data_IF_740101172129
#
_entry.id   IF_740101172129
#
_cell.length_a   1.000
_cell.length_b   1.000
_cell.length_c   1.000
_cell.angle_alpha   90.00
_cell.angle_beta   90.00
_cell.angle_gamma   90.00
#
_symmetry.space_group_name_H-M   'P 1'
#
loop_
_entity.id
_entity.type
_entity.pdbx_description
1 polymer ?
#
# COMPACT_ATOMS: atom_id res chain seq x y z
N UNK A 1 4.26 -32.35 -31.21
CA UNK A 1 4.33 -31.18 -29.89
C UNK A 1 4.15 -31.68 -28.93
N UNK A 2 5.08 -31.59 -28.09
CA UNK A 2 5.30 -31.69 -26.18
C UNK A 2 5.01 -30.70 -25.83
N UNK A 3 4.25 -30.28 -24.89
CA UNK A 3 3.99 -29.51 -23.94
C UNK A 3 4.24 -29.62 -22.65
N UNK A 4 4.77 -28.64 -22.32
CA UNK A 4 5.22 -28.80 -20.63
C UNK A 4 4.52 -28.31 -19.90
N UNK A 5 3.81 -29.07 -18.92
CA UNK A 5 3.47 -28.52 -17.92
C UNK A 5 4.03 -27.77 -17.19
N UNK A 6 2.99 -26.21 -16.95
CA UNK A 6 4.28 -25.43 -15.82
C UNK A 6 3.23 -25.39 -14.56
N UNK A 7 4.07 -26.34 -13.87
CA UNK A 7 3.72 -26.26 -12.58
C UNK A 7 4.44 -25.60 -11.15
N UNK A 8 5.18 -24.57 -11.43
CA UNK A 8 5.63 -23.55 -10.70
C UNK A 8 6.13 -22.24 -11.65
N UNK A 9 5.11 -21.11 -10.90
CA UNK A 9 5.56 -20.03 -11.32
C UNK A 9 6.33 -18.80 -10.59
N UNK A 10 7.06 -18.06 -10.39
CA UNK A 10 7.79 -17.27 -9.22
C UNK A 10 6.75 -16.22 -9.28
N UNK A 11 6.25 -15.64 -7.72
CA UNK A 11 5.31 -14.66 -7.58
C UNK A 11 6.68 -14.18 -6.64
N UNK A 12 6.38 -13.27 -6.74
CA UNK A 12 7.47 -11.57 -6.01
C UNK A 12 6.30 -11.88 -4.62
N UNK A 13 7.39 -12.57 -3.51
CA UNK A 13 7.19 -12.41 -2.32
C UNK A 13 6.21 -11.51 -1.07
N UNK A 14 6.25 -10.12 -2.04
CA UNK A 14 5.84 -8.83 -1.61
C UNK A 14 4.39 -8.92 -1.76
N UNK A 15 4.18 -9.56 -3.17
CA UNK A 15 2.72 -9.50 -4.11
C UNK A 15 1.43 -10.19 -3.61
N UNK A 16 2.63 -11.48 -3.31
CA UNK A 16 1.99 -13.03 -2.83
C UNK A 16 1.43 -12.56 -1.42
N UNK A 17 2.12 -11.28 -0.25
CA UNK A 17 1.45 -11.51 0.74
C UNK A 17 0.71 -10.27 0.59
N UNK A 18 0.47 -9.21 -0.02
CA UNK A 18 -0.46 -8.46 0.22
C UNK A 18 -1.52 -8.94 -0.89
N UNK A 19 -1.24 -9.81 -2.08
CA UNK A 19 -3.12 -10.69 -2.24
C UNK A 19 -3.39 -11.43 -1.07
N UNK A 20 -2.80 -12.21 -0.44
CA UNK A 20 -3.85 -12.84 0.88
C UNK A 20 -4.09 -11.86 2.20
N UNK A 21 -3.60 -10.80 1.86
CA UNK A 21 -3.75 -9.38 2.72
C UNK A 21 -5.08 -8.87 2.60
N UNK A 22 -4.94 -8.96 0.93
CA UNK A 22 -6.88 -8.27 0.25
C UNK A 22 -7.57 -9.62 0.21
N UNK A 23 -7.36 -10.62 0.19
CA UNK A 23 -8.01 -12.10 0.17
C UNK A 23 -9.22 -12.06 1.85
N UNK A 24 -7.51 -11.86 2.84
CA UNK A 24 -8.72 -12.22 4.17
C UNK A 24 -9.33 -11.17 4.20
N UNK A 25 -8.73 -9.78 4.11
CA UNK A 25 -9.75 -8.51 4.17
C UNK A 25 -11.42 -8.76 3.50
N UNK A 26 -11.05 -9.38 2.48
CA UNK A 26 -12.62 -9.86 1.53
C UNK A 26 -12.10 -8.87 -0.06
N UNK A 27 -11.26 -9.22 -0.40
CA UNK A 27 -11.36 -8.75 -1.62
C UNK A 27 -10.37 -9.44 -3.06
N UNK A 28 -10.55 -9.80 -3.63
CA UNK A 28 -10.23 -10.07 -4.70
C UNK A 28 -9.17 -9.06 -5.81
N UNK A 29 -7.81 -9.38 -6.00
CA UNK A 29 -7.45 -8.33 -6.82
C UNK A 29 -7.23 -9.19 -8.24
N UNK A 30 -8.08 -7.79 -8.63
CA UNK A 30 -7.42 -7.87 -10.87
C UNK A 30 -6.68 -6.82 -10.75
N UNK A 31 -6.20 -7.66 -12.57
CA UNK A 31 -5.44 -6.31 -12.97
C UNK A 31 -5.80 -5.87 -14.47
N UNK A 32 -5.83 -4.61 -14.40
CA UNK A 32 -6.36 -4.22 -15.53
C UNK A 32 -5.79 -3.14 -16.47
N UNK A 33 -5.76 -2.63 -17.72
CA UNK A 33 -4.93 -1.50 -18.27
C UNK A 33 -6.61 -0.34 -18.36
N UNK A 34 -6.94 -0.25 -17.85
CA UNK A 34 -8.29 0.75 -17.85
C UNK A 34 -8.13 1.46 -16.84
N UNK A 35 -8.03 0.99 -15.59
CA UNK A 35 -7.94 1.53 -14.47
C UNK A 35 -6.44 1.77 -13.74
N UNK A 36 -6.47 2.84 -12.84
CA UNK A 36 -5.15 2.58 -11.88
C UNK A 36 -4.95 1.82 -10.86
N UNK A 37 -6.34 2.38 -10.26
CA UNK A 37 -7.07 1.66 -8.59
C UNK A 37 -8.51 2.21 -8.74
N UNK A 38 -9.28 0.41 -8.18
CA UNK A 38 -11.08 0.81 -8.49
C UNK A 38 -11.30 -0.19 -7.49
N UNK A 39 -12.13 0.16 -6.60
CA UNK A 39 -12.89 -0.97 -6.33
C UNK A 39 -14.41 -0.55 -6.31
N UNK A 40 -15.24 -2.12 -6.70
CA UNK A 40 -16.53 -2.01 -6.67
C UNK A 40 -17.32 -1.74 -5.99
N UNK A 41 -16.80 -1.90 -4.63
CA UNK A 41 -17.36 -1.82 -3.62
C UNK A 41 -18.12 -3.38 -3.28
N UNK A 42 -17.89 -4.28 -4.27
CA UNK A 42 -18.64 -5.54 -4.03
C UNK A 42 -17.30 -7.26 -3.70
N UNK A 43 -16.47 -6.49 -3.43
CA UNK A 43 -15.08 -7.21 -3.26
C UNK A 43 -14.12 -7.38 -3.60
N UNK A 44 -14.42 -6.40 -5.03
CA UNK A 44 -13.14 -6.59 -5.96
C UNK A 44 -12.47 -5.33 -5.71
N UNK A 45 -10.95 -5.48 -5.90
CA UNK A 45 -10.23 -4.31 -6.04
C UNK A 45 -8.86 -4.73 -7.79
N UNK A 46 -9.27 -3.51 -8.64
CA UNK A 46 -9.05 -3.82 -9.87
C UNK A 46 -7.85 -2.83 -9.86
N UNK A 47 -6.40 -3.09 -9.79
CA UNK A 47 -5.03 -2.43 -10.38
C UNK A 47 -4.62 -2.39 -11.58
N UNK A 48 -4.42 -1.73 -12.02
CA UNK A 48 -3.88 -0.95 -12.98
C UNK A 48 -2.39 -2.11 -13.86
N UNK A 49 -2.19 -3.09 -14.71
CA UNK A 49 -1.08 -3.78 -15.23
C UNK A 49 0.31 -3.03 -14.84
N UNK A 50 1.64 -3.46 -14.72
CA UNK A 50 2.63 -2.83 -14.67
C UNK A 50 3.18 -2.12 -15.53
N UNK A 51 2.63 -2.08 -17.08
CA UNK A 51 2.57 -1.38 -18.26
C UNK A 51 1.66 -0.18 -18.01
N UNK A 52 0.81 0.20 -17.22
CA UNK A 52 0.10 1.21 -17.18
C UNK A 52 0.39 2.23 -15.79
N UNK A 53 1.09 1.35 -14.37
CA UNK A 53 1.75 1.56 -13.58
C UNK A 53 3.13 2.55 -13.39
N UNK A 54 3.24 3.58 -12.61
CA UNK A 54 4.32 4.32 -12.77
C UNK A 54 5.72 3.08 -12.60
N UNK A 55 6.83 3.06 -12.80
CA UNK A 55 7.75 2.27 -13.26
C UNK A 55 8.63 1.70 -11.67
N UNK A 56 8.49 2.64 -10.54
CA UNK A 56 8.36 1.76 -9.22
C UNK A 56 7.42 1.50 -8.46
N UNK A 57 6.57 1.86 -9.10
CA UNK A 57 5.28 1.05 -8.64
C UNK A 57 4.81 -0.39 -7.95
N UNK A 58 4.62 -1.28 -7.04
CA UNK A 58 4.49 -2.16 -6.99
C UNK A 58 3.58 -3.02 -6.43
N UNK A 59 2.78 -3.80 -6.48
CA UNK A 59 1.83 -4.75 -6.35
C UNK A 59 1.24 -4.23 -4.67
N UNK A 60 2.36 -4.79 -3.99
CA UNK A 60 2.21 -4.81 -2.55
C UNK A 60 2.19 -3.10 -2.04
N UNK A 61 2.33 -2.20 -2.44
CA UNK A 61 2.20 -0.68 -2.05
C UNK A 61 0.96 -0.48 -2.84
N UNK A 62 0.39 -0.70 -4.13
CA UNK A 62 -0.85 -0.56 -4.53
C UNK A 62 -2.19 -0.73 -3.70
N UNK A 63 -1.86 -2.19 -3.21
CA UNK A 63 -3.15 -3.25 -2.41
C UNK A 63 -2.66 -2.23 -0.84
N UNK A 64 -1.87 -1.98 -0.27
CA UNK A 64 -1.26 -1.00 0.78
C UNK A 64 -2.09 0.10 0.86
N UNK A 65 -1.88 1.17 -0.15
CA UNK A 65 -2.72 2.15 -0.44
C UNK A 65 -3.93 2.44 0.25
N UNK A 66 -4.82 0.81 -1.22
CA UNK A 66 -6.34 0.73 -1.17
C UNK A 66 -6.70 0.73 0.29
N UNK A 67 -5.97 0.12 1.23
CA UNK A 67 -6.24 -0.37 2.28
C UNK A 67 -6.52 0.80 3.26
N UNK A 68 -5.31 1.79 2.91
CA UNK A 68 -5.09 3.17 3.92
C UNK A 68 -6.57 4.10 3.62
N UNK A 69 -7.00 3.62 2.40
CA UNK A 69 -8.79 4.44 2.07
C UNK A 69 -9.32 3.92 2.67
N UNK A 70 -9.72 2.72 3.05
CA UNK A 70 -10.79 2.29 3.14
C UNK A 70 -10.54 2.45 4.80
N UNK A 71 -9.69 2.60 5.17
CA UNK A 71 -9.49 3.13 7.05
C UNK A 71 -9.60 4.36 7.16
N UNK A 72 -9.90 4.97 5.97
CA UNK A 72 -9.73 6.83 6.07
C UNK A 72 -11.34 7.27 5.99
N UNK A 73 -11.93 6.24 4.63
CA UNK A 73 -13.08 6.18 4.38
C UNK A 73 -14.11 5.62 5.60
N UNK A 74 -13.70 4.57 6.26
CA UNK A 74 -14.44 3.74 7.26
C UNK A 74 -15.29 2.50 6.88
N UNK A 75 -15.71 2.07 7.96
CA UNK A 75 -16.45 0.78 7.64
C UNK A 75 -18.33 1.27 6.75
N UNK A 76 -18.72 1.92 7.05
CA UNK A 76 -20.18 2.50 6.20
C UNK A 76 -19.31 2.80 4.66
N UNK A 77 -18.20 2.92 4.21
CA UNK A 77 -17.86 2.80 2.67
C UNK A 77 -17.43 1.90 2.49
N UNK A 78 -17.49 0.67 2.93
CA UNK A 78 -16.42 -0.21 2.39
C UNK A 78 -17.35 -1.07 1.43
N UNK A 79 -18.55 -0.67 1.20
CA UNK A 79 -19.34 -1.31 0.23
C UNK A 79 -20.14 -0.26 -1.02
N UNK A 80 -19.15 0.83 -0.83
CA UNK A 80 -19.75 1.88 -1.65
C UNK A 80 -18.03 1.70 -2.97
N UNK A 81 -18.54 1.73 -4.39
CA UNK A 81 -17.29 1.89 -5.22
C UNK A 81 -16.35 3.05 -4.71
N UNK A 82 -15.32 2.42 -4.97
CA UNK A 82 -14.07 3.29 -4.61
C UNK A 82 -13.91 3.54 -3.17
N UNK A 83 -14.52 2.75 -1.91
CA UNK A 83 -14.56 3.66 -0.76
C UNK A 83 -15.43 4.82 -0.73
N UNK A 84 -16.46 5.16 -1.72
CA UNK A 84 -16.91 6.07 -1.96
C UNK A 84 -16.49 7.81 -2.37
N UNK A 85 -14.94 7.71 -2.87
CA UNK A 85 -14.72 8.74 -3.14
C UNK A 85 -15.16 8.92 -4.64
N UNK A 86 -14.90 9.98 -5.61
CA UNK A 86 -15.32 10.19 -6.56
C UNK A 86 -14.14 10.52 -7.10
N UNK A 87 -13.04 11.70 -6.33
CA UNK A 87 -12.20 12.53 -6.52
C UNK A 87 -12.54 13.84 -8.07
N UNK A 88 -13.73 14.15 -7.35
CA UNK A 88 -14.13 15.05 -7.82
C UNK A 88 -13.99 17.34 -7.15
N UNK A 89 -13.66 16.71 -5.59
CA UNK A 89 -13.70 17.98 -5.10
C UNK A 89 -12.50 18.11 -4.27
N UNK A 90 -12.48 19.41 -3.33
CA UNK A 90 -11.62 19.07 -2.12
C UNK A 90 -11.64 18.24 -1.09
N UNK A 91 -13.52 17.55 -0.83
CA UNK A 91 -13.13 16.98 0.45
C UNK A 91 -12.63 15.43 0.15
N UNK A 92 -12.31 14.64 -1.19
CA UNK A 92 -11.94 13.64 -1.86
C UNK A 92 -9.55 13.99 -1.63
N UNK A 93 -10.02 15.37 -1.80
CA UNK A 93 -8.68 15.86 -2.23
C UNK A 93 -8.29 15.50 -0.40
N UNK A 94 -9.01 16.39 0.57
CA UNK A 94 -8.32 16.04 1.93
C UNK A 94 -8.07 14.36 2.35
N UNK A 95 -9.41 13.77 2.04
CA UNK A 95 -8.83 12.53 2.65
C UNK A 95 -7.70 11.40 1.62
N UNK A 96 -7.65 11.74 0.50
CA UNK A 96 -6.25 11.58 -0.46
C UNK A 96 -4.98 12.26 0.65
N UNK A 97 -4.85 13.56 0.97
CA UNK A 97 -4.24 13.56 1.50
C UNK A 97 -3.65 12.93 2.89
N UNK A 98 -4.92 13.02 4.02
CA UNK A 98 -4.95 12.02 5.23
C UNK A 98 -4.73 10.47 4.92
N UNK A 99 -5.04 9.55 3.66
CA UNK A 99 -4.48 8.44 3.01
C UNK A 99 -3.06 8.43 2.92
N UNK A 100 -2.43 9.28 2.71
CA UNK A 100 -0.80 9.22 2.16
C UNK A 100 -0.38 9.34 3.69
N UNK A 101 -0.54 10.02 4.57
CA UNK A 101 -0.22 10.30 6.17
C UNK A 101 -0.49 9.26 6.42
N UNK A 102 -1.82 8.50 6.80
CA UNK A 102 -2.18 7.47 7.30
C UNK A 102 -1.32 6.15 7.19
N UNK A 103 -0.82 6.06 5.68
CA UNK A 103 -0.37 5.10 5.01
C UNK A 103 1.73 5.76 5.99
N UNK A 104 2.39 6.39 5.26
CA UNK A 104 3.45 6.84 6.34
C UNK A 104 3.01 6.62 7.72
N UNK A 105 2.77 6.73 8.66
CA UNK A 105 2.10 6.54 9.81
C UNK A 105 2.46 5.11 9.91
N UNK A 106 1.99 4.23 9.11
CA UNK A 106 1.32 2.78 9.72
C UNK A 106 2.83 2.07 9.05
N UNK A 107 3.15 2.46 7.80
CA UNK A 107 4.57 2.00 7.57
C UNK A 107 5.68 2.06 8.39
N UNK A 108 5.51 3.53 8.92
CA UNK A 108 7.06 3.82 9.82
C UNK A 108 6.61 3.54 10.82
N UNK A 109 5.75 2.67 11.26
CA UNK A 109 5.86 1.54 12.79
C UNK A 109 6.56 0.02 12.23
N UNK A 110 7.15 0.03 10.92
CA UNK A 110 7.82 -1.13 11.03
C UNK A 110 8.69 -0.92 9.88
N UNK A 111 9.45 0.73 9.68
CA UNK A 111 10.64 1.06 9.12
C UNK A 111 10.28 0.88 7.34
N UNK A 112 8.75 0.84 6.49
CA UNK A 112 8.85 0.50 5.70
C UNK A 112 8.37 1.81 4.80
N UNK A 113 8.51 3.26 5.59
CA UNK A 113 8.30 4.44 4.82
C UNK A 113 8.45 4.20 3.37
N UNK A 114 9.71 4.11 2.97
CA UNK A 114 10.55 4.38 1.33
C UNK A 114 9.74 3.13 0.88
N UNK A 115 10.12 2.54 1.19
CA UNK A 115 9.16 1.14 0.48
C UNK A 115 7.45 1.41 0.20
N UNK A 116 6.75 1.68 1.04
CA UNK A 116 5.39 2.06 0.44
C UNK A 116 5.43 3.47 0.70
N UNK A 117 5.94 4.22 0.03
CA UNK A 117 5.97 5.72 -0.58
C UNK A 117 5.14 5.82 -1.84
N UNK A 118 3.94 6.99 -2.01
CA UNK A 118 3.23 6.77 -3.33
C UNK A 118 4.40 6.87 -4.69
N UNK A 119 4.11 6.63 -5.78
CA UNK A 119 4.87 6.90 -6.83
C UNK A 119 4.25 8.16 -7.58
N UNK A 120 3.34 8.43 -7.26
CA UNK A 120 2.56 9.41 -8.18
C UNK A 120 2.88 10.80 -8.21
N UNK A 121 2.59 12.04 -8.69
CA UNK A 121 2.83 13.50 -7.78
C UNK A 121 2.64 13.65 -6.76
N UNK A 122 2.03 13.03 -5.63
CA UNK A 122 2.44 13.00 -4.06
C UNK A 122 3.31 12.64 -3.89
N UNK A 123 4.59 12.01 -4.22
CA UNK A 123 6.10 11.51 -4.01
C UNK A 123 6.83 12.45 -3.13
N UNK A 124 6.83 13.18 -3.89
CA UNK A 124 7.26 15.27 -3.50
C UNK A 124 6.61 15.59 -2.00
N UNK A 125 5.15 15.54 -1.83
CA UNK A 125 4.66 15.73 -0.99
C UNK A 125 5.24 14.83 0.15
N UNK A 126 5.53 13.54 -0.20
CA UNK A 126 5.28 12.34 1.27
C UNK A 126 6.95 12.18 1.71
N UNK A 127 7.87 12.63 0.93
CA UNK A 127 9.30 12.46 1.30
C UNK A 127 9.58 13.84 2.14
N UNK A 128 8.86 15.18 1.70
CA UNK A 128 8.82 15.86 2.62
C UNK A 128 7.89 16.16 3.53
N UNK A 129 7.41 14.97 4.35
CA UNK A 129 6.43 14.82 5.60
C UNK A 129 7.71 14.51 6.64
N UNK A 130 7.68 15.33 7.74
CA UNK A 130 8.49 15.18 8.99
C UNK A 130 8.48 14.17 9.54
N UNK A 131 9.50 13.38 11.03
CA UNK A 131 9.89 12.19 11.25
C UNK A 131 8.36 11.89 11.68
N UNK A 132 7.52 12.54 12.04
CA UNK A 132 5.67 12.10 12.46
C UNK A 132 5.05 12.77 11.69
N UNK A 133 4.43 12.12 10.40
CA UNK A 133 3.57 12.40 9.31
C UNK A 133 1.89 13.21 9.85
N UNK A 134 1.85 13.19 11.08
CA UNK A 134 1.02 14.38 11.54
C UNK A 134 1.39 15.88 12.04
N UNK A 135 2.11 16.00 12.08
CA UNK A 135 3.22 17.07 11.91
C UNK A 135 2.46 17.96 11.03
N UNK A 136 2.27 19.42 10.63
CA UNK A 136 1.51 20.57 10.01
C UNK A 136 0.12 19.86 9.08
N UNK A 137 -0.43 18.69 9.58
CA UNK A 137 -1.58 18.15 9.01
C UNK A 137 -2.66 18.28 10.10
N UNK A 138 -2.63 19.96 10.55
CA UNK A 138 -4.40 20.23 11.68
C UNK A 138 -5.26 19.83 11.51
N UNK A 139 -5.48 20.15 9.92
CA UNK A 139 -7.11 19.86 9.23
C UNK A 139 -7.73 18.77 9.28
N UNK A 140 -6.25 17.64 8.72
CA UNK A 140 -6.50 16.28 8.55
C UNK A 140 -6.49 15.37 9.80
N UNK A 141 -5.85 15.72 10.96
CA UNK A 141 -5.75 14.95 11.95
C UNK A 141 -7.11 14.24 12.69
N UNK A 142 -8.04 14.82 12.46
CA UNK A 142 -9.62 14.10 13.08
C UNK A 142 -9.22 12.91 11.95
N UNK A 143 -9.34 13.09 10.47
CA UNK A 143 -9.32 11.76 9.44
C UNK A 143 -8.28 10.30 9.93
N UNK A 144 -6.93 11.34 10.09
CA UNK A 144 -5.76 10.48 10.31
C UNK A 144 -6.13 9.76 11.39
N UNK A 145 -6.86 10.22 12.60
CA UNK A 145 -6.61 9.58 13.88
C UNK A 145 -7.71 8.50 13.79
N UNK A 146 -8.70 9.15 13.02
CA UNK A 146 -9.92 7.98 13.04
C UNK A 146 -9.38 6.70 11.94
N UNK A 147 -9.05 6.40 11.42
CA UNK A 147 -7.86 5.34 10.54
C UNK A 147 -6.90 5.10 11.33
N UNK A 148 -6.52 5.65 11.95
CA UNK A 148 -5.28 5.42 12.55
C UNK A 148 -6.05 4.18 13.68
N UNK A 149 -7.36 4.38 14.59
CA UNK A 149 -8.04 3.76 15.26
C UNK A 149 -8.55 2.69 15.05
N UNK A 150 -8.68 2.88 13.59
CA UNK A 150 -9.57 1.21 13.34
C UNK A 150 -8.62 0.34 12.59
N UNK A 151 -7.83 0.74 12.30
CA UNK A 151 -6.25 -0.58 12.14
C UNK A 151 -6.54 -1.63 13.12
N UNK A 152 -6.78 -1.66 14.39
CA UNK A 152 -6.81 -2.15 15.08
C UNK A 152 -8.52 -3.16 15.79
N UNK A 153 -9.10 -2.48 15.12
CA UNK A 153 -10.26 -3.27 15.18
C UNK A 153 -10.91 -4.10 14.02
N UNK A 154 -12.24 -5.00 13.50
CA UNK A 154 -12.29 -5.72 12.50
C UNK A 154 -13.03 -4.76 11.29
N UNK A 155 -13.32 -4.48 10.33
CA UNK A 155 -12.89 -5.87 9.32
C UNK A 155 -11.32 -5.75 8.98
N UNK A 156 -10.59 -4.45 9.14
CA UNK A 156 -9.14 -4.28 9.07
C UNK A 156 -7.87 -5.49 9.52
N UNK A 157 -8.32 -5.32 11.07
CA UNK A 157 -7.61 -6.11 11.70
C UNK A 157 -7.86 -7.58 12.28
N UNK A 158 -6.52 -8.76 12.26
CA UNK A 158 -5.04 -8.34 11.99
C UNK A 158 -4.76 -8.06 10.96
N UNK A 159 -5.11 -8.40 9.82
CA UNK A 159 -5.13 -8.30 7.98
C UNK A 159 -3.77 -7.04 7.88
N UNK A 160 -3.94 -6.16 7.55
CA UNK A 160 -3.23 -4.85 7.57
C UNK A 160 -2.10 -5.35 8.54
N UNK A 161 -1.94 -5.06 9.50
CA UNK A 161 -0.71 -5.07 10.50
C UNK A 161 0.06 -6.34 10.21
N UNK A 162 -0.42 -7.76 9.81
CA UNK A 162 0.37 -9.16 9.52
C UNK A 162 1.15 -8.62 8.00
N UNK A 163 0.34 -8.04 7.59
CA UNK A 163 1.05 -7.54 6.17
C UNK A 163 2.24 -7.11 6.11
N UNK A 164 1.68 -6.29 6.95
CA UNK A 164 3.30 -4.92 7.51
C UNK A 164 4.45 -5.83 8.08
N UNK A 165 4.09 -6.17 9.03
CA UNK A 165 5.33 -7.28 9.51
C UNK A 165 5.95 -8.42 8.99
N UNK A 166 5.11 -8.87 8.14
CA UNK A 166 5.48 -9.75 7.23
C UNK A 166 6.71 -9.17 6.23
N UNK A 167 6.22 -8.02 5.58
CA UNK A 167 7.14 -7.06 4.55
C UNK A 167 8.28 -6.85 5.39
N UNK A 168 8.17 -6.36 6.69
CA UNK A 168 9.18 -6.26 7.05
C UNK A 168 10.42 -7.16 8.16
N UNK A 169 9.65 -8.50 7.70
CA UNK A 169 10.51 -9.92 7.87
C UNK A 169 11.47 -10.18 6.39
N UNK A 170 10.70 -10.02 5.40
CA UNK A 170 11.22 -10.25 4.08
C UNK A 170 12.26 -8.91 3.84
N UNK A 171 11.84 -7.53 4.57
CA UNK A 171 13.12 -6.96 4.27
C UNK A 171 14.46 -7.20 4.98
N UNK A 172 13.99 -7.90 6.72
CA UNK A 172 15.00 -7.79 7.35
C UNK A 172 15.97 -8.92 6.70
N UNK A 173 15.17 -10.18 6.24
CA UNK A 173 16.22 -11.07 5.33
C UNK A 173 16.94 -11.02 4.32
N UNK A 174 16.51 -9.56 3.56
CA UNK A 174 17.13 -8.81 2.93
C UNK A 174 18.05 -8.08 2.82
N UNK A 175 18.34 -7.24 3.96
CA UNK A 175 18.89 -6.93 4.62
C UNK A 175 20.64 -7.71 5.10
N UNK A 176 20.22 -8.97 5.78
CA UNK A 176 20.89 -9.66 6.53
C UNK A 176 21.56 -10.20 5.24
N UNK A 177 21.39 -10.33 3.89
CA UNK A 177 21.98 -10.69 2.83
C UNK A 177 22.80 -9.76 2.17
N UNK A 178 22.60 -8.25 2.34
CA UNK A 178 23.19 -7.25 2.06
C UNK A 178 22.74 -6.71 0.71
N UNK A 179 21.49 -6.91 0.28
CA UNK A 179 20.18 -7.27 -0.91
C UNK A 179 19.58 -5.94 -0.86
N UNK A 180 19.64 -5.00 0.13
CA UNK A 180 19.25 -3.40 -0.29
C UNK A 180 20.08 -2.26 -0.60
N UNK A 181 20.47 -2.38 -1.78
CA UNK A 181 21.30 -1.44 -2.80
C UNK A 181 20.43 -0.31 -2.91
N UNK A 182 21.24 0.83 -2.48
CA UNK A 182 21.06 1.87 -3.16
C UNK A 182 20.92 2.45 -4.31
N UNK A 183 19.67 2.71 -4.82
CA UNK A 183 19.14 2.77 -5.89
C UNK A 183 19.30 1.92 -7.00
N UNK A 184 18.40 0.77 -7.08
CA UNK A 184 18.78 -0.30 -8.33
C UNK A 184 18.38 0.62 -9.27
N UNK A 185 19.16 0.23 -10.23
CA UNK A 185 19.20 0.63 -12.18
C UNK A 185 17.82 0.02 -12.56
N UNK A 186 17.11 0.83 -13.74
CA UNK A 186 15.94 0.19 -14.49
C UNK A 186 15.94 -1.54 -14.71
N UNK A 187 16.53 -2.09 -14.43
CA UNK A 187 16.72 -3.67 -14.62
C UNK A 187 16.23 -4.38 -13.60
N UNK A 188 16.66 -3.64 -12.04
CA UNK A 188 16.42 -4.66 -10.73
C UNK A 188 15.27 -3.12 -9.72
N UNK A 189 14.36 -3.54 -9.82
CA UNK A 189 13.26 -2.77 -8.78
C UNK A 189 14.40 -2.67 -7.19
N UNK A 190 14.67 -1.59 -6.28
CA UNK A 190 15.25 -1.42 -5.25
C UNK A 190 14.46 -1.52 -4.45
N UNK A 191 14.33 -2.60 -3.32
CA UNK A 191 13.53 -2.41 -2.36
C UNK A 191 13.65 -1.92 -1.09
N UNK A 192 14.00 -0.29 -1.26
CA UNK A 192 14.78 0.78 -0.70
C UNK A 192 16.47 0.55 0.70
N UNK A 193 16.47 1.30 0.44
CA UNK A 193 18.32 1.38 0.49
C UNK A 193 18.50 2.13 2.02
N UNK A 194 17.22 2.39 2.68
CA UNK A 194 17.50 2.95 4.14
C UNK A 194 16.33 2.58 4.91
N UNK A 195 16.09 1.18 4.47
CA UNK A 195 15.22 0.03 5.79
C UNK A 195 16.31 0.62 7.08
N UNK A 196 15.56 1.01 8.19
CA UNK A 196 16.39 0.13 9.22
C UNK A 196 15.60 -0.64 9.89
N UNK A 197 16.32 -2.11 10.47
CA UNK A 197 15.62 -2.96 11.13
C UNK A 197 15.25 -2.22 12.52
N UNK A 198 14.09 -2.67 13.24
CA UNK A 198 13.72 -2.16 14.45
C UNK A 198 14.58 -3.38 15.80
N UNK A 199 14.84 -2.86 16.61
CA UNK A 199 15.08 -3.35 17.59
C UNK A 199 14.49 -3.91 18.67
#
# INVERSE_FOLDING_TARGET
MFERSINCRYIDPLSAIWIEVARRFGLTIERSDQVYASTDGEGTLTLGVDATLDADDSLAQMIFHELCHSLIQGEDMLHEPDWGLFNTDDRDHARELACIRLQAILADEYGLRELFAPTTDFRLAYDAFPADPREGARELLPLIEAGYARISRPPWHPHLRAGLEATAKILDVLDDFGALEAGGTEAQPSLSSRYQRRR
#
